data_IF_940346502537
#
_entry.id   IF_940346502537
#
_cell.length_a   1.000
_cell.length_b   1.000
_cell.length_c   1.000
_cell.angle_alpha   90.00
_cell.angle_beta   90.00
_cell.angle_gamma   90.00
#
_symmetry.space_group_name_H-M   'P 1'
#
loop_
_entity.id
_entity.type
_entity.pdbx_description
1 polymer ?
#
# COMPACT_ATOMS: atom_id res chain seq x y z
N UNK A 1 9.54 -5.85 10.74
CA UNK A 1 10.93 -5.43 10.69
C UNK A 1 11.58 -6.04 10.13
N UNK A 2 12.00 -5.53 8.44
CA UNK A 2 13.03 -6.39 7.58
C UNK A 2 14.30 -6.59 8.00
N UNK A 3 14.99 -7.65 8.72
CA UNK A 3 16.24 -7.48 8.86
C UNK A 3 17.18 -8.80 8.30
N UNK A 4 17.91 -8.63 7.67
CA UNK A 4 18.76 -9.69 6.90
C UNK A 4 18.52 -10.93 7.08
N UNK A 5 18.54 -11.43 8.20
CA UNK A 5 18.00 -12.74 8.18
C UNK A 5 16.77 -13.12 7.96
N UNK A 6 16.11 -12.20 8.29
CA UNK A 6 14.72 -13.13 7.92
C UNK A 6 14.26 -12.71 6.23
N UNK A 7 14.75 -12.05 5.36
CA UNK A 7 14.87 -11.69 4.15
C UNK A 7 15.62 -12.82 3.65
N UNK A 8 17.02 -13.48 3.89
CA UNK A 8 17.44 -14.94 3.63
C UNK A 8 16.69 -15.62 3.75
N UNK A 9 16.07 -15.84 5.02
CA UNK A 9 15.00 -16.86 4.87
C UNK A 9 13.43 -16.86 4.52
N UNK A 10 13.16 -15.64 3.89
CA UNK A 10 12.11 -15.82 3.03
C UNK A 10 12.91 -16.17 1.50
N UNK A 11 14.27 -16.13 1.05
CA UNK A 11 14.43 -17.30 0.03
C UNK A 11 14.49 -18.03 -0.21
N UNK A 12 13.81 -18.84 1.10
CA UNK A 12 14.25 -20.68 1.02
C UNK A 12 12.48 -21.35 0.88
N UNK A 13 11.62 -20.13 0.45
CA UNK A 13 10.03 -20.32 0.56
C UNK A 13 9.74 -19.63 -0.51
N UNK A 14 8.55 -20.58 -1.32
CA UNK A 14 8.07 -19.93 -2.78
C UNK A 14 7.40 -18.45 -3.17
N UNK A 15 7.90 -17.46 -2.11
CA UNK A 15 7.43 -16.53 -1.93
C UNK A 15 7.84 -15.71 -2.99
N UNK A 16 7.00 -14.67 -4.18
CA UNK A 16 7.39 -14.24 -5.16
C UNK A 16 6.64 -12.78 -5.43
N UNK A 17 6.25 -12.19 -4.10
CA UNK A 17 6.05 -10.85 -3.98
C UNK A 17 5.83 -10.41 -2.79
N UNK A 18 6.51 -9.47 -2.39
CA UNK A 18 6.77 -8.79 -0.97
C UNK A 18 5.69 -7.25 -0.89
N UNK A 19 5.36 -7.08 -0.31
CA UNK A 19 4.24 -6.09 -0.19
C UNK A 19 5.03 -5.07 1.58
N UNK A 20 5.22 -3.76 1.26
CA UNK A 20 5.59 -2.93 2.90
C UNK A 20 5.17 -1.92 2.75
N UNK A 21 4.40 -1.74 3.91
CA UNK A 21 3.41 -0.12 4.43
C UNK A 21 4.69 0.77 4.95
N UNK A 22 5.08 1.17 3.71
CA UNK A 22 5.81 2.57 4.01
C UNK A 22 4.79 3.65 4.62
N UNK A 23 4.05 3.48 4.23
CA UNK A 23 3.02 5.09 3.98
C UNK A 23 3.54 6.32 4.16
N UNK A 24 4.94 6.82 4.27
CA UNK A 24 5.00 8.02 4.06
C UNK A 24 6.77 8.59 4.26
N UNK A 25 7.37 9.04 3.85
CA UNK A 25 8.89 9.27 3.89
C UNK A 25 9.03 10.26 4.90
N UNK A 26 7.79 10.77 5.30
CA UNK A 26 8.33 11.86 6.26
C UNK A 26 8.11 11.69 8.06
N UNK A 27 9.05 11.97 8.58
CA UNK A 27 8.60 11.69 10.56
C UNK A 27 7.10 12.11 10.76
N UNK A 28 6.79 13.63 10.69
CA UNK A 28 5.72 13.67 10.99
C UNK A 28 4.37 12.77 10.60
N UNK A 29 4.48 12.08 9.65
CA UNK A 29 3.21 11.62 9.19
C UNK A 29 3.46 10.27 9.54
N UNK A 30 4.79 9.48 9.94
CA UNK A 30 5.39 8.74 10.54
C UNK A 30 4.65 8.65 11.90
N UNK A 31 5.02 9.76 12.51
CA UNK A 31 4.38 9.84 13.56
C UNK A 31 2.96 9.25 13.98
N UNK A 32 2.42 10.38 13.07
CA UNK A 32 0.92 10.48 13.51
C UNK A 32 0.31 9.07 13.21
N UNK A 33 0.94 8.52 12.66
CA UNK A 33 0.09 6.94 11.55
C UNK A 33 0.95 5.81 12.83
N UNK A 34 1.80 6.39 13.66
CA UNK A 34 2.03 5.75 14.59
C UNK A 34 2.67 4.53 14.74
N UNK A 35 3.91 4.83 13.39
CA UNK A 35 4.47 3.24 12.84
C UNK A 35 5.89 3.65 13.47
N UNK A 36 6.46 2.29 13.42
CA UNK A 36 7.66 1.99 14.07
C UNK A 36 8.67 2.54 13.34
N UNK A 37 8.78 2.45 12.14
CA UNK A 37 10.18 2.16 11.46
C UNK A 37 10.10 4.13 10.95
N UNK A 38 11.17 4.08 10.25
CA UNK A 38 11.75 5.60 10.04
C UNK A 38 11.63 5.47 8.43
N UNK A 39 12.38 6.73 7.59
CA UNK A 39 12.58 6.59 6.57
C UNK A 39 13.61 6.37 6.02
N UNK A 40 15.10 5.86 6.60
CA UNK A 40 16.12 5.33 6.09
C UNK A 40 15.77 3.44 6.75
N UNK A 41 14.96 2.97 7.63
CA UNK A 41 14.41 1.79 7.81
C UNK A 41 13.68 0.93 6.43
N UNK A 42 12.21 2.00 5.86
CA UNK A 42 11.59 1.77 4.75
C UNK A 42 12.58 1.54 3.53
N UNK A 43 13.49 2.88 3.68
CA UNK A 43 14.66 2.01 2.21
C UNK A 43 15.51 1.10 2.10
N UNK A 44 16.10 1.04 3.79
CA UNK A 44 17.12 -0.26 3.52
C UNK A 44 16.25 -1.39 3.69
N UNK A 45 14.83 -1.43 4.07
CA UNK A 45 14.52 -2.93 3.98
C UNK A 45 14.20 -2.73 1.87
N UNK A 46 13.66 -2.27 1.25
CA UNK A 46 13.70 -2.23 -0.64
C UNK A 46 14.68 -2.26 -0.78
N UNK A 47 15.96 -1.53 -0.44
CA UNK A 47 17.04 -2.30 -0.78
C UNK A 47 17.89 -3.60 -0.62
N UNK A 48 17.61 -4.27 0.89
CA UNK A 48 17.73 -5.16 1.36
C UNK A 48 16.85 -6.46 0.15
N UNK A 49 15.43 -6.34 0.07
CA UNK A 49 14.89 -7.24 -0.51
C UNK A 49 15.57 -7.65 -1.84
N UNK A 50 16.07 -6.45 -2.54
CA UNK A 50 16.49 -6.58 -3.95
C UNK A 50 18.10 -7.16 -3.70
N UNK A 51 18.40 -6.68 -3.15
CA UNK A 51 20.19 -7.41 -2.66
C UNK A 51 19.95 -8.92 -2.73
N UNK A 52 18.96 -9.62 -2.25
CA UNK A 52 18.65 -10.86 -1.95
C UNK A 52 17.62 -11.25 -3.14
N UNK A 53 17.71 -10.68 -4.18
CA UNK A 53 16.82 -11.12 -5.20
C UNK A 53 15.22 -11.14 -5.69
N UNK A 54 14.91 -9.94 -4.27
CA UNK A 54 12.80 -10.06 -4.56
C UNK A 54 12.99 -8.93 -4.89
N UNK A 55 12.74 -9.28 -6.05
CA UNK A 55 12.85 -7.65 -7.14
C UNK A 55 11.00 -7.69 -7.35
N UNK A 56 10.18 -8.49 -6.70
CA UNK A 56 8.42 -8.06 -6.81
C UNK A 56 8.41 -7.54 -5.77
N UNK A 57 8.49 -6.22 -5.58
CA UNK A 57 8.25 -5.41 -4.70
C UNK A 57 7.25 -4.69 -4.53
N UNK A 58 6.18 -4.50 -3.63
CA UNK A 58 4.94 -2.93 -3.55
C UNK A 58 5.54 -2.81 -2.35
N UNK A 59 5.35 -1.37 -2.23
CA UNK A 59 5.35 -0.49 -1.46
C UNK A 59 4.02 0.21 -1.65
N UNK A 60 3.42 0.77 -0.13
CA UNK A 60 2.08 1.61 0.16
C UNK A 60 2.36 2.40 0.82
N UNK A 61 1.33 3.37 0.62
CA UNK A 61 1.38 5.01 0.66
C UNK A 61 0.50 5.31 0.85
N UNK A 62 0.03 6.51 2.09
CA UNK A 62 -1.00 7.03 2.25
C UNK A 62 -0.44 8.39 2.48
N UNK A 63 -2.04 9.50 1.51
CA UNK A 63 -1.26 10.78 1.53
C UNK A 63 -3.40 11.31 2.23
N UNK A 64 -3.47 12.53 1.89
CA UNK A 64 -4.34 13.01 2.66
C UNK A 64 -4.14 13.15 4.78
N UNK A 65 -3.31 13.42 4.91
CA UNK A 65 -2.53 13.63 6.42
C UNK A 65 -3.36 14.55 6.57
N UNK A 66 -3.18 15.17 8.40
CA UNK A 66 -3.54 15.99 8.66
C UNK A 66 -2.39 16.95 7.86
N UNK A 67 -2.50 17.96 7.31
CA UNK A 67 -1.39 19.21 7.51
C UNK A 67 -0.42 18.33 6.58
N UNK A 68 -0.36 18.09 5.56
CA UNK A 68 0.10 16.93 4.92
C UNK A 68 -0.08 18.17 3.30
N UNK A 69 1.22 18.77 3.20
CA UNK A 69 1.11 19.62 2.00
C UNK A 69 1.64 19.33 0.42
N UNK A 70 1.10 19.72 -0.33
CA UNK A 70 1.53 19.37 -1.59
C UNK A 70 2.92 18.92 -1.97
N UNK A 71 3.61 19.38 -1.11
CA UNK A 71 5.23 19.62 -1.46
C UNK A 71 5.49 18.14 -0.58
N UNK A 72 5.44 17.93 0.51
CA UNK A 72 5.65 17.00 0.90
C UNK A 72 5.12 15.57 0.05
N UNK A 73 3.89 15.71 -0.03
CA UNK A 73 3.43 14.61 -0.70
C UNK A 73 3.94 14.20 -2.10
N UNK A 74 4.65 15.51 -2.62
CA UNK A 74 5.67 15.19 -3.97
C UNK A 74 7.04 14.67 -3.96
N UNK A 75 7.10 14.84 -2.34
CA UNK A 75 8.48 14.38 -2.48
C UNK A 75 8.13 13.02 -1.79
N UNK A 76 7.15 12.64 -1.01
CA UNK A 76 6.74 11.06 -0.96
C UNK A 76 7.07 10.22 -2.47
N UNK A 77 6.22 10.69 -3.40
CA UNK A 77 6.23 10.37 -4.23
C UNK A 77 7.41 9.93 -5.20
N UNK A 78 8.23 11.46 -4.82
CA UNK A 78 9.70 11.25 -5.66
C UNK A 78 10.64 10.50 -5.38
N UNK A 79 10.52 9.76 -3.88
CA UNK A 79 11.57 9.21 -2.88
C UNK A 79 10.79 7.79 -3.24
N UNK A 80 9.58 7.33 -3.26
CA UNK A 80 8.83 6.44 -3.62
C UNK A 80 9.46 5.50 -5.51
N UNK A 81 9.51 6.65 -6.34
CA UNK A 81 9.89 6.91 -7.27
C UNK A 81 11.55 5.99 -7.66
N UNK A 82 12.19 7.08 -6.96
CA UNK A 82 13.64 6.15 -6.50
C UNK A 82 13.93 5.23 -6.43
N UNK A 83 13.06 4.78 -5.47
CA UNK A 83 13.49 3.01 -4.90
C UNK A 83 13.23 2.33 -5.80
N UNK A 84 12.63 2.62 -7.38
CA UNK A 84 12.61 1.15 -8.30
C UNK A 84 11.67 0.71 -7.70
N UNK A 85 10.89 0.34 -7.74
CA UNK A 85 10.06 -0.47 -7.27
C UNK A 85 9.30 -1.05 -8.41
N UNK A 86 8.49 -2.12 -8.71
CA UNK A 86 7.57 -2.29 -9.83
C UNK A 86 5.98 -2.18 -9.33
N UNK A 87 5.72 -2.00 -8.03
CA UNK A 87 4.05 -1.79 -7.39
C UNK A 87 4.55 -0.65 -6.23
N UNK A 88 3.15 0.91 -6.85
CA UNK A 88 2.93 0.94 -5.85
C UNK A 88 1.37 0.94 -5.20
N UNK A 89 0.98 1.36 -4.09
CA UNK A 89 -0.21 1.50 -3.62
C UNK A 89 -0.06 2.81 -2.89
N UNK A 90 -1.62 3.44 -3.13
CA UNK A 90 -1.63 4.67 -2.63
C UNK A 90 -3.15 5.13 -2.14
N UNK A 91 -3.10 5.36 -0.89
CA UNK A 91 -4.85 5.25 -0.11
C UNK A 91 -4.85 6.44 0.57
N UNK A 92 -6.05 6.85 0.46
CA UNK A 92 -6.43 8.24 0.73
C UNK A 92 -6.83 7.80 2.03
N UNK A 93 -6.62 8.44 3.30
CA UNK A 93 -6.72 8.66 4.64
C UNK A 93 -8.13 8.77 4.69
N UNK A 94 -8.99 8.18 5.20
CA UNK A 94 -10.42 7.72 5.53
C UNK A 94 -9.80 7.41 7.75
N UNK A 95 -10.98 8.94 8.06
CA UNK A 95 -10.75 8.21 9.35
C UNK A 95 -12.24 9.14 9.93
N UNK A 96 -12.55 8.45 10.98
CA UNK A 96 -14.09 8.85 11.35
C UNK A 96 -13.49 10.06 12.02
N UNK A 97 -12.76 10.15 12.93
CA UNK A 97 -12.28 10.93 14.28
C UNK A 97 -11.17 12.18 14.02
N UNK A 98 -11.57 11.94 12.61
CA UNK A 98 -9.91 13.82 11.97
C UNK A 98 -10.86 13.85 10.70
N UNK A 99 -10.60 15.30 10.83
CA UNK A 99 -11.63 16.30 10.04
C UNK A 99 -10.72 15.92 8.50
N UNK A 100 -11.37 15.64 7.11
CA UNK A 100 -10.92 15.03 6.24
C UNK A 100 -9.95 16.43 5.46
N UNK A 101 -9.29 15.84 4.95
CA UNK A 101 -8.41 16.94 4.38
C UNK A 101 -9.35 18.01 3.45
N UNK A 102 -9.37 19.29 2.73
CA UNK A 102 -10.12 19.76 1.87
C UNK A 102 -10.42 19.32 0.68
N UNK A 103 -11.24 19.20 0.06
CA UNK A 103 -11.50 18.62 -1.33
C UNK A 103 -11.17 19.05 -2.26
N UNK A 104 -10.55 20.13 -2.17
CA UNK A 104 -9.58 20.46 -3.05
C UNK A 104 -7.86 20.33 -3.28
N UNK A 105 -8.10 20.05 -2.37
CA UNK A 105 -6.56 19.72 -1.68
C UNK A 105 -5.98 17.76 -1.82
N UNK A 106 -7.49 17.81 -1.65
CA UNK A 106 -7.48 16.08 -1.84
C UNK A 106 -7.43 15.21 -3.37
N UNK A 107 -8.20 15.90 -4.26
CA UNK A 107 -7.99 15.90 -5.73
C UNK A 107 -6.62 16.25 -6.37
N UNK A 108 -6.19 17.36 -5.62
CA UNK A 108 -4.84 17.90 -6.08
C UNK A 108 -3.75 16.55 -5.77
N UNK A 109 -3.94 16.01 -4.63
CA UNK A 109 -2.71 15.44 -4.59
C UNK A 109 -2.93 13.90 -5.07
N UNK A 110 -4.49 13.51 -5.43
CA UNK A 110 -4.55 12.34 -6.91
C UNK A 110 -4.69 12.07 -8.09
N UNK A 111 -4.35 13.90 -8.22
CA UNK A 111 -3.93 13.90 -9.69
C UNK A 111 -2.19 13.91 -9.47
N UNK A 112 -1.81 14.79 -8.67
CA UNK A 112 -0.14 14.55 -8.71
C UNK A 112 -0.16 13.20 -8.49
N UNK A 113 -0.60 12.04 -7.98
CA UNK A 113 0.07 10.83 -7.55
C UNK A 113 -0.15 10.20 -9.37
N UNK A 114 -1.36 10.56 -9.89
CA UNK A 114 -1.60 9.77 -11.23
C UNK A 114 -0.53 10.36 -12.22
N UNK A 115 -0.12 11.81 -12.67
CA UNK A 115 0.39 12.31 -13.07
C UNK A 115 2.14 11.51 -13.11
N UNK A 116 2.55 12.15 -11.96
CA UNK A 116 4.43 11.38 -11.41
C UNK A 116 4.41 9.82 -12.08
N UNK A 117 3.22 8.87 -11.49
CA UNK A 117 3.47 7.67 -11.33
C UNK A 117 3.44 7.57 -13.15
N UNK A 118 2.54 8.23 -14.04
CA UNK A 118 2.72 8.04 -15.35
C UNK A 118 4.03 8.14 -15.89
N UNK A 119 4.68 9.63 -15.61
CA UNK A 119 5.46 9.93 -16.07
C UNK A 119 6.80 8.76 -15.78
N UNK A 120 6.75 8.33 -14.75
CA UNK A 120 7.73 7.26 -14.01
C UNK A 120 7.49 5.46 -14.91
N UNK A 121 6.09 5.78 -15.55
CA UNK A 121 6.35 4.56 -16.28
C UNK A 121 5.23 3.39 -15.51
N UNK A 122 4.88 4.14 -15.22
CA UNK A 122 3.46 3.20 -14.16
C UNK A 122 2.05 3.24 -15.01
N UNK A 123 1.17 2.18 -14.89
CA UNK A 123 -0.08 2.03 -15.46
C UNK A 123 -1.18 2.43 -13.92
N UNK A 124 -2.00 2.93 -13.60
CA UNK A 124 -2.90 3.22 -13.16
C UNK A 124 -3.88 2.42 -13.20
N UNK A 125 -3.59 1.00 -12.94
CA UNK A 125 -4.40 -0.27 -13.15
C UNK A 125 -6.12 -0.27 -12.27
N UNK A 126 -6.14 0.62 -10.77
CA UNK A 126 -7.31 0.31 -10.05
C UNK A 126 -7.56 1.53 -9.54
N UNK A 127 -8.19 1.98 -8.43
CA UNK A 127 -7.95 2.91 -7.96
C UNK A 127 -6.83 3.55 -7.29
N UNK A 128 -6.50 2.58 -5.98
CA UNK A 128 -5.30 2.87 -5.25
C UNK A 128 -3.68 2.26 -5.89
N UNK A 129 -3.69 1.35 -6.69
CA UNK A 129 -2.89 0.72 -7.02
C UNK A 129 -2.29 1.18 -8.50
N UNK A 130 -0.91 1.04 -8.58
CA UNK A 130 -0.48 1.51 -9.90
C UNK A 130 0.93 0.65 -9.93
N UNK A 131 1.19 -0.21 -10.99
CA UNK A 131 2.06 -1.00 -11.35
C UNK A 131 2.97 -0.71 -12.74
N UNK A 132 3.98 -1.55 -12.87
CA UNK A 132 4.98 -1.74 -14.39
C UNK A 132 4.31 -2.95 -15.23
N UNK A 133 3.96 -2.68 -15.97
CA UNK A 133 3.46 -3.97 -17.07
C UNK A 133 4.00 -5.27 -16.29
N UNK A 134 3.29 -6.44 -16.24
CA UNK A 134 3.53 -7.57 -15.74
C UNK A 134 3.56 -7.74 -14.36
N UNK A 135 3.24 -6.48 -12.94
CA UNK A 135 3.56 -6.32 -11.88
C UNK A 135 2.24 -6.12 -11.28
N UNK A 136 0.88 -6.25 -12.39
CA UNK A 136 -0.30 -5.86 -11.36
C UNK A 136 -0.40 -7.08 -10.37
N UNK A 137 -1.33 -6.02 -8.99
CA UNK A 137 -1.56 -7.70 -8.27
C UNK A 137 -2.82 -8.14 -8.51
N UNK A 138 -2.53 -9.74 -8.70
CA UNK A 138 -3.64 -10.58 -8.77
C UNK A 138 -5.02 -10.82 -8.28
N UNK A 139 -4.20 -10.62 -6.35
CA UNK A 139 -5.36 -10.21 -5.47
C UNK A 139 -5.91 -9.10 -5.85
N UNK A 140 -5.34 -8.03 -5.65
CA UNK A 140 -6.22 -6.52 -5.96
C UNK A 140 -7.07 -6.59 -7.53
N UNK A 141 -6.43 -7.53 -8.36
CA UNK A 141 -7.59 -7.04 -9.37
C UNK A 141 -8.66 -7.97 -9.72
N UNK A 142 -8.44 -8.69 -8.62
CA UNK A 142 -9.88 -10.06 -8.49
C UNK A 142 -10.90 -9.74 -8.30
N UNK A 143 -10.81 -8.58 -7.07
CA UNK A 143 -11.81 -7.73 -6.83
C UNK A 143 -13.05 -7.09 -7.89
N UNK A 144 -12.10 -6.32 -8.89
CA UNK A 144 -12.51 -5.67 -9.46
C UNK A 144 -13.14 -6.50 -11.32
N UNK A 145 -12.82 -7.79 -11.02
CA UNK A 145 -13.13 -8.67 -12.51
C UNK A 145 -14.31 -9.48 -11.68
N UNK A 146 -14.93 -9.40 -10.59
CA UNK A 146 -15.69 -10.15 -10.01
C UNK A 146 -15.72 -11.71 -9.82
N UNK A 147 -14.21 -12.04 -9.32
CA UNK A 147 -14.28 -13.20 -8.43
C UNK A 147 -14.49 -13.52 -7.82
N UNK A 148 -15.27 -14.70 -7.63
CA UNK A 148 -15.73 -14.72 -5.61
C UNK A 148 -14.21 -15.01 -4.78
N UNK A 149 -14.56 -14.88 -3.69
CA UNK A 149 -13.87 -15.01 -3.21
C UNK A 149 -14.46 -15.12 -1.25
N UNK A 150 -13.56 -15.90 -0.34
CA UNK A 150 -14.04 -16.06 1.27
C UNK A 150 -13.21 -15.58 2.01
N UNK A 151 -13.94 -14.59 3.07
CA UNK A 151 -13.22 -14.03 3.91
C UNK A 151 -13.41 -14.77 5.27
N UNK A 152 -12.18 -14.59 6.11
CA UNK A 152 -11.77 -15.33 6.83
C UNK A 152 -11.45 -14.60 8.11
N UNK A 153 -11.84 -14.31 9.26
CA UNK A 153 -11.81 -13.68 10.45
C UNK A 153 -12.82 -12.65 10.83
N UNK A 154 -12.57 -11.83 11.90
CA UNK A 154 -13.97 -11.08 12.28
C UNK A 154 -14.18 -9.98 11.19
N UNK A 155 -15.28 -9.27 10.63
CA UNK A 155 -15.46 -8.56 9.67
C UNK A 155 -15.38 -8.60 8.25
N UNK A 156 -14.70 -9.60 8.39
CA UNK A 156 -13.91 -10.01 6.75
C UNK A 156 -15.12 -10.64 5.63
N UNK A 157 -15.21 -10.03 4.66
CA UNK A 157 -16.14 -10.14 3.50
C UNK A 157 -16.27 -11.23 2.63
N UNK A 158 -17.44 -11.87 2.44
CA UNK A 158 -17.00 -12.76 1.29
C UNK A 158 -18.08 -12.44 -0.02
N UNK A 159 -17.59 -13.13 -0.86
CA UNK A 159 -18.46 -13.40 -2.31
C UNK A 159 -18.46 -14.24 -3.25
N UNK A 160 -19.67 -14.85 -3.31
CA UNK A 160 -19.96 -16.00 -4.15
C UNK A 160 -20.30 -15.85 -5.64
N UNK A 161 -20.19 -14.75 -6.43
CA UNK A 161 -20.50 -14.23 -7.57
C UNK A 161 -21.76 -13.51 -7.74
N UNK A 162 -22.56 -13.24 -6.60
CA UNK A 162 -23.88 -12.86 -6.86
C UNK A 162 -24.16 -11.78 -5.83
N UNK A 163 -24.37 -12.65 -4.29
CA UNK A 163 -24.25 -11.76 -2.72
C UNK A 163 -23.22 -11.46 -2.26
N UNK A 164 -22.99 -10.31 -1.50
CA UNK A 164 -21.67 -10.17 -0.81
C UNK A 164 -22.41 -10.03 1.05
N UNK A 165 -21.76 -11.09 1.37
CA UNK A 165 -21.51 -11.43 2.71
C UNK A 165 -20.54 -10.71 4.02
N UNK A 166 -20.65 -10.72 5.05
CA UNK A 166 -19.76 -10.29 6.04
C UNK A 166 -19.57 -11.05 7.67
N UNK A 167 -18.17 -11.24 7.92
CA UNK A 167 -18.46 -12.36 9.58
C UNK A 167 -18.87 -11.00 10.53
N UNK A 168 -19.50 -11.27 11.66
CA UNK A 168 -19.42 -10.47 12.42
C UNK A 168 -18.55 -9.77 13.13
N UNK A 169 -18.32 -8.55 13.74
CA UNK A 169 -16.86 -8.04 13.74
C UNK A 169 -16.39 -8.21 15.20
N UNK A 170 -17.21 -8.86 16.28
CA UNK A 170 -16.42 -9.59 17.38
C UNK A 170 -16.26 -10.97 17.24
N UNK A 171 -15.06 -10.73 17.85
CA UNK A 171 -14.17 -12.03 17.61
C UNK A 171 -14.62 -13.29 18.68
N UNK A 172 -15.39 -12.81 19.70
CA UNK A 172 -16.20 -14.01 20.43
C UNK A 172 -17.39 -14.73 19.44
N UNK A 173 -18.15 -13.58 18.81
CA UNK A 173 -19.63 -13.99 18.00
C UNK A 173 -19.07 -14.99 16.89
N UNK A 174 -17.62 -14.73 16.23
CA UNK A 174 -17.07 -15.09 15.29
C UNK A 174 -16.52 -16.37 15.51
N UNK A 175 -16.11 -16.89 16.62
CA UNK A 175 -15.53 -18.47 16.80
C UNK A 175 -16.60 -19.19 17.54
N UNK A 176 -17.71 -18.88 18.12
CA UNK A 176 -18.57 -19.46 18.30
C UNK A 176 -19.79 -20.37 16.77
#
# INVERSE_FOLDING_TARGET
>A
DMKREYVSLLRNYPFNRVSMGVQSFHPEDLRFLNRRHDREQAIKAVELCKEYGITNISIDLIYGLPNQTKQAWEENLRQAIRLDVPHLSAYHLIYEEVPPVDEELSVSFFSTLIDRLAEAGYLHYEISNFARPGFFSKHNSSYWTGKKYLGLGPSAHSYNGIDREWNPSSLPIYIE
#
